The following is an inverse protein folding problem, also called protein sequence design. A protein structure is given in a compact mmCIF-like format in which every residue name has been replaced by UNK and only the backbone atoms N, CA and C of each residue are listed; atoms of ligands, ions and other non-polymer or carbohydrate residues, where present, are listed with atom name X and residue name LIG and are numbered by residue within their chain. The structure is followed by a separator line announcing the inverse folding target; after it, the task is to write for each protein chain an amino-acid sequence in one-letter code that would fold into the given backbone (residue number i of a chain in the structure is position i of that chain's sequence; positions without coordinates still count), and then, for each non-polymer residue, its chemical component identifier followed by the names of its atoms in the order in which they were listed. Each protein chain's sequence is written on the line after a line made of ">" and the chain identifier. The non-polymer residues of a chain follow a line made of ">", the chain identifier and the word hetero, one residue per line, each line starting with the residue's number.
data_IF_844238916468
#
_entry.id   IF_844238916468
#
_cell.length_a   1.000
_cell.length_b   1.000
_cell.length_c   1.000
_cell.angle_alpha   90.00
_cell.angle_beta   90.00
_cell.angle_gamma   90.00
#
_symmetry.space_group_name_H-M   'P 1'
#
loop_
_entity.id
_entity.type
_entity.pdbx_description
1 polymer ?
#
# COMPACT_ATOMS: atom_id res chain seq x y z
N UNK A 1 4.39 -13.08 18.28
CA UNK A 1 3.22 -13.93 17.55
C UNK A 1 2.26 -12.73 17.68
N UNK A 2 2.18 -12.05 19.38
CA UNK A 2 1.32 -10.78 18.56
C UNK A 2 1.47 -9.78 17.77
N UNK A 3 2.69 -9.63 17.37
CA UNK A 3 3.53 -8.67 16.65
C UNK A 3 3.26 -8.79 14.85
N UNK A 4 3.35 -10.26 14.66
CA UNK A 4 3.19 -10.63 13.25
C UNK A 4 1.86 -10.46 12.92
N UNK A 5 0.80 -10.96 13.91
CA UNK A 5 -0.58 -10.64 13.28
C UNK A 5 -0.73 -9.15 13.51
N UNK A 6 -0.07 -8.37 13.92
CA UNK A 6 -0.83 -6.44 14.27
C UNK A 6 -0.06 -6.62 12.37
N UNK A 7 0.88 -6.45 12.58
CA UNK A 7 1.72 -6.43 11.07
C UNK A 7 0.94 -6.29 10.14
N UNK A 8 -0.09 -7.72 10.10
CA UNK A 8 -0.39 -8.51 9.13
C UNK A 8 -1.76 -7.52 8.74
N UNK A 9 -2.32 -7.41 10.11
CA UNK A 9 -3.73 -6.58 10.04
C UNK A 9 -3.39 -5.59 9.39
N UNK A 10 -2.69 -4.65 9.85
CA UNK A 10 -2.19 -3.26 9.06
C UNK A 10 -2.02 -3.54 8.05
N UNK A 11 -1.18 -4.82 6.81
CA UNK A 11 -1.31 -4.52 5.75
C UNK A 11 -2.32 -4.95 4.75
N UNK A 12 -3.28 -5.39 5.92
CA UNK A 12 -4.74 -5.76 5.13
C UNK A 12 -5.60 -4.69 4.72
N UNK A 13 -5.49 -4.45 5.68
CA UNK A 13 -6.27 -2.62 5.90
C UNK A 13 -5.61 -1.31 4.78
N UNK A 14 -4.53 -1.21 4.90
CA UNK A 14 -3.97 -1.08 3.88
C UNK A 14 -4.07 -1.15 2.09
N UNK A 15 -4.06 -2.52 2.21
CA UNK A 15 -4.91 -2.90 1.15
C UNK A 15 -5.71 -2.77 0.54
N UNK A 16 -6.52 -3.06 1.81
CA UNK A 16 -8.44 -2.63 1.61
C UNK A 16 -8.61 -1.20 0.89
N UNK A 17 -7.92 -0.37 1.76
CA UNK A 17 -8.40 1.04 1.54
C UNK A 17 -7.71 1.61 0.21
N UNK A 18 -6.21 1.03 -0.51
CA UNK A 18 -5.96 1.45 -1.95
C UNK A 18 -6.84 0.81 -2.51
N UNK A 19 -7.51 -0.60 -2.62
CA UNK A 19 -8.06 -1.23 -3.36
C UNK A 19 -9.59 -0.65 -3.31
N UNK A 20 -10.03 0.04 -2.65
CA UNK A 20 -11.47 0.71 -2.87
C UNK A 20 -11.37 1.86 -2.90
N UNK A 21 -9.94 2.77 -2.73
CA UNK A 21 -10.18 3.52 -3.39
C UNK A 21 -9.49 3.57 -4.95
N UNK A 22 -8.95 2.68 -5.79
CA UNK A 22 -9.00 2.72 -7.09
C UNK A 22 -10.71 2.56 -7.52
N UNK A 23 -11.25 1.67 -6.56
CA UNK A 23 -12.89 1.22 -7.18
C UNK A 23 -13.40 2.63 -7.46
N UNK A 24 -13.34 3.41 -6.24
CA UNK A 24 -14.05 4.11 -6.01
C UNK A 24 -13.66 5.52 -7.57
N UNK A 25 -12.33 5.47 -7.55
CA UNK A 25 -12.03 6.52 -8.85
C UNK A 25 -12.32 5.87 -10.50
N UNK A 26 -12.91 4.32 -10.32
CA UNK A 26 -12.72 3.38 -11.41
C UNK A 26 -11.81 3.01 -11.82
N UNK A 27 -10.39 3.46 -11.40
CA UNK A 27 -9.17 2.42 -11.99
C UNK A 27 -9.06 1.59 -12.04
N UNK A 28 -9.96 0.80 -11.27
CA UNK A 28 -9.53 -0.51 -10.42
C UNK A 28 -9.38 -1.64 -11.50
N UNK A 29 -10.15 -1.62 -12.61
CA UNK A 29 -10.18 -3.08 -13.44
C UNK A 29 -8.79 -2.81 -14.66
N UNK A 30 -8.25 -1.29 -14.64
CA UNK A 30 -7.63 -0.96 -15.57
C UNK A 30 -6.09 -0.53 -15.40
N UNK A 31 -6.05 -0.43 -13.84
CA UNK A 31 -4.78 -1.02 -13.47
C UNK A 31 -4.65 -2.41 -12.84
N UNK A 32 -5.59 -3.22 -12.55
CA UNK A 32 -5.03 -4.47 -12.53
C UNK A 32 -4.65 -5.15 -13.95
N UNK A 33 -5.40 -4.83 -15.28
CA UNK A 33 -5.17 -5.00 -16.62
C UNK A 33 -3.33 -4.92 -16.68
N UNK A 34 -2.81 -4.04 -16.06
CA UNK A 34 -1.54 -3.11 -16.15
C UNK A 34 -0.44 -3.72 -14.73
N UNK A 35 -1.28 -5.37 -14.41
CA UNK A 35 -0.19 -6.14 -13.67
C UNK A 35 0.05 -5.18 -12.12
N UNK A 36 -0.85 -4.16 -11.28
CA UNK A 36 -0.45 -3.18 -10.32
C UNK A 36 -0.69 -4.40 -9.40
N UNK A 37 0.58 -4.00 -8.45
CA UNK A 37 0.05 -5.20 -6.79
C UNK A 37 -0.10 -4.21 -5.80
N UNK A 38 -1.24 -3.96 -5.51
CA UNK A 38 -1.85 -3.38 -4.44
C UNK A 38 -1.25 -3.65 -2.70
N UNK A 39 -0.45 -4.51 -2.99
CA UNK A 39 -0.19 -5.72 -1.66
C UNK A 39 1.38 -4.56 -1.64
N UNK A 40 1.90 -4.46 -2.69
CA UNK A 40 3.52 -3.61 -2.74
C UNK A 40 3.45 -2.49 -2.35
N UNK A 41 2.44 -1.98 -3.19
CA UNK A 41 1.87 -0.42 -2.53
C UNK A 41 1.69 -0.13 -1.19
N UNK A 42 1.42 -1.30 -0.43
CA UNK A 42 0.61 -0.91 0.95
C UNK A 42 2.26 -1.06 1.91
N UNK A 43 2.63 -2.35 1.49
CA UNK A 43 4.27 -2.47 1.95
C UNK A 43 5.02 -0.60 1.94
N UNK A 44 5.02 -0.34 0.90
CA UNK A 44 5.46 1.37 0.88
C UNK A 44 5.29 2.07 1.82
N UNK A 45 3.66 2.04 1.32
CA UNK A 45 2.66 3.27 2.10
C UNK A 45 3.38 2.95 3.81
N UNK A 46 3.34 2.17 4.05
CA UNK A 46 3.55 1.24 5.68
C UNK A 46 5.16 1.93 5.91
N UNK A 47 6.31 1.56 4.75
CA UNK A 47 7.33 1.88 5.42
C UNK A 47 7.48 2.89 5.47
N UNK A 48 7.17 3.71 4.64
CA UNK A 48 6.80 5.43 3.92
C UNK A 48 6.11 6.28 5.71
N UNK A 49 4.76 5.63 5.99
CA UNK A 49 4.63 6.23 7.42
C UNK A 49 5.27 5.68 8.41
N UNK A 50 6.16 4.66 8.68
CA UNK A 50 7.34 4.43 10.01
C UNK A 50 8.47 4.98 9.33
N UNK A 51 8.45 6.08 8.73
CA UNK A 51 10.10 7.09 8.12
C UNK A 51 11.13 6.50 7.72
N UNK A 52 11.10 5.16 6.89
CA UNK A 52 11.54 4.15 6.38
C UNK A 52 11.66 5.08 4.80
N UNK A 53 12.08 5.98 4.41
CA UNK A 53 11.58 6.67 3.36
C UNK A 53 13.58 7.19 2.90
N UNK A 54 13.85 6.87 1.27
CA UNK A 54 14.25 7.51 0.71
C UNK A 54 14.92 9.30 1.15
N UNK A 55 15.82 9.94 1.97
CA UNK A 55 15.60 11.50 2.14
C UNK A 55 15.77 12.09 0.07
N UNK A 56 14.82 12.51 -0.32
CA UNK A 56 15.18 13.41 -1.50
C UNK A 56 16.26 14.53 -1.33
N UNK A 57 16.99 14.11 -1.69
CA UNK A 57 18.22 15.19 -1.28
C UNK A 57 18.02 16.05 -2.61
N UNK A 58 17.72 17.38 -1.97
CA UNK A 58 17.00 18.56 -3.21
C UNK A 58 18.63 18.59 -3.48
N UNK A 59 18.66 19.04 -4.94
CA UNK A 59 19.67 19.88 -5.68
C UNK A 59 20.42 20.65 -4.46
#
# INVERSE_FOLDING_TARGET
>A
MADLTAETARLMKVTEAIVAELDRQGVAEAVADLGFDPLELARMVIRAADGDVVPFRRP
#
